data_IF_544979578142
#
_entry.id   IF_544979578142
#
_cell.length_a   1.000
_cell.length_b   1.000
_cell.length_c   1.000
_cell.angle_alpha   90.00
_cell.angle_beta   90.00
_cell.angle_gamma   90.00
#
_symmetry.space_group_name_H-M   'P 1'
#
loop_
_entity.id
_entity.type
_entity.pdbx_description
1 polymer ?
#
# COMPACT_ATOMS: atom_id res chain seq x y z
N UNK A 1 -1.64 1.26 13.60
CA UNK A 1 -2.67 2.81 13.21
C UNK A 1 -1.89 3.47 12.15
N UNK A 2 -2.67 3.57 10.69
CA UNK A 2 -2.47 4.00 9.72
C UNK A 2 -3.57 5.41 9.30
N UNK A 3 -3.16 6.33 9.15
CA UNK A 3 -3.70 7.21 8.58
C UNK A 3 -3.38 7.75 6.80
N UNK A 4 -4.53 8.29 6.40
CA UNK A 4 -4.36 8.43 4.86
C UNK A 4 -4.62 10.15 4.82
N UNK A 5 -3.63 10.44 3.53
CA UNK A 5 -4.10 12.05 3.11
C UNK A 5 -4.15 11.95 1.61
N UNK A 6 -4.62 12.92 1.49
CA UNK A 6 -4.94 13.25 -0.74
C UNK A 6 -3.69 13.85 -1.05
N UNK A 7 -3.04 13.73 -1.72
CA UNK A 7 -1.85 14.53 -2.48
C UNK A 7 -2.32 14.73 -3.54
N UNK A 8 -1.91 15.85 -4.80
CA UNK A 8 -2.01 16.04 -6.04
C UNK A 8 -0.47 16.44 -6.45
N UNK A 9 -0.17 15.29 -7.24
CA UNK A 9 1.27 15.25 -7.86
C UNK A 9 0.91 16.13 -9.40
N UNK A 10 1.71 17.10 -9.33
CA UNK A 10 1.87 17.79 -10.74
C UNK A 10 3.33 17.75 -10.94
N UNK A 11 3.03 17.43 -12.26
CA UNK A 11 4.77 16.77 -12.99
C UNK A 11 5.90 17.55 -12.54
N UNK A 12 6.74 17.18 -12.19
CA UNK A 12 8.33 17.25 -12.06
C UNK A 12 8.62 18.62 -10.44
N UNK A 13 8.00 18.82 -9.97
CA UNK A 13 7.89 20.39 -9.19
C UNK A 13 7.46 20.39 -7.54
N UNK A 14 6.02 20.03 -7.60
CA UNK A 14 5.22 20.08 -6.32
C UNK A 14 4.53 19.41 -5.89
N UNK A 15 4.39 18.95 -4.61
CA UNK A 15 2.97 17.50 -4.61
C UNK A 15 2.41 18.80 -3.38
N UNK A 16 0.82 18.68 -3.89
CA UNK A 16 0.05 19.61 -2.82
C UNK A 16 -0.71 18.75 -1.89
N UNK A 17 -0.96 18.50 -0.50
CA UNK A 17 -1.96 17.92 -0.16
C UNK A 17 -3.76 18.98 0.44
N UNK A 18 -4.41 18.36 0.58
CA UNK A 18 -5.28 18.12 1.51
C UNK A 18 -5.46 18.64 2.63
N UNK A 19 -5.91 20.05 2.94
CA UNK A 19 -6.22 20.40 3.87
C UNK A 19 -7.14 20.39 4.76
N UNK A 20 -7.72 21.06 6.17
CA UNK A 20 -8.84 20.83 6.55
C UNK A 20 -10.45 21.50 5.94
N UNK A 21 -9.75 22.80 5.74
CA UNK A 21 -10.56 23.60 5.55
C UNK A 21 -11.06 22.99 3.20
N UNK A 22 -10.56 22.35 3.12
CA UNK A 22 -10.46 21.38 1.61
C UNK A 22 -9.72 22.48 0.61
N UNK A 23 -8.49 23.38 0.86
CA UNK A 23 -7.75 23.81 -0.03
C UNK A 23 -6.59 22.63 -0.56
N UNK A 24 -5.84 22.96 -1.28
CA UNK A 24 -4.82 21.95 -1.63
C UNK A 24 -3.49 23.07 -1.44
N UNK A 25 -2.26 22.84 -0.50
CA UNK A 25 -0.96 23.21 -0.41
C UNK A 25 -0.31 22.85 -0.52
N UNK A 26 1.16 23.41 -1.03
CA UNK A 26 2.22 22.61 -1.62
C UNK A 26 3.15 21.88 -0.10
N UNK A 27 3.70 20.88 -0.45
CA UNK A 27 4.23 20.25 0.67
C UNK A 27 5.58 19.92 0.12
N UNK A 28 6.86 19.72 1.09
CA UNK A 28 7.70 19.50 0.93
C UNK A 28 8.35 18.48 0.31
N UNK A 29 9.24 17.96 0.20
CA UNK A 29 9.76 16.47 -0.16
C UNK A 29 9.19 15.58 0.81
N UNK A 30 9.89 15.72 2.18
CA UNK A 30 9.18 14.92 3.20
C UNK A 30 7.60 14.84 3.55
N UNK A 31 7.18 14.27 2.74
CA UNK A 31 5.77 13.96 2.93
C UNK A 31 5.19 13.37 4.35
N UNK A 32 5.97 13.77 5.20
CA UNK A 32 5.31 13.98 6.79
C UNK A 32 3.93 14.56 6.83
N UNK A 33 3.08 13.82 7.94
CA UNK A 33 1.86 14.82 7.89
C UNK A 33 2.50 15.97 8.76
N UNK A 34 1.63 17.11 8.68
CA UNK A 34 1.95 17.79 8.95
C UNK A 34 0.73 19.05 9.68
N UNK A 35 0.75 20.31 10.53
CA UNK A 35 -0.56 20.55 11.11
C UNK A 35 -1.64 21.43 9.94
N UNK A 36 -2.35 20.69 9.98
CA UNK A 36 -4.03 21.45 8.94
C UNK A 36 -4.05 20.30 7.34
N UNK A 37 -3.27 19.38 7.75
CA UNK A 37 -3.98 18.08 6.52
C UNK A 37 -4.63 18.04 7.20
N UNK A 38 -5.92 17.67 5.81
CA UNK A 38 -6.46 16.59 5.75
C UNK A 38 -6.35 15.27 6.10
N UNK A 39 -6.50 14.44 6.88
CA UNK A 39 -5.91 13.18 7.55
C UNK A 39 -7.57 12.26 7.66
N UNK A 40 -7.78 11.59 6.99
CA UNK A 40 -8.06 10.35 7.03
C UNK A 40 -8.07 9.15 7.64
N UNK A 41 -8.84 8.43 8.79
CA UNK A 41 -8.82 7.37 9.39
C UNK A 41 -8.87 6.17 8.49
N UNK A 42 -9.16 6.19 7.40
CA UNK A 42 -9.82 5.10 6.23
C UNK A 42 -9.23 5.02 5.16
N UNK A 43 -9.16 4.11 3.99
CA UNK A 43 -8.81 4.29 2.79
C UNK A 43 -10.48 4.69 1.95
N UNK A 44 -11.37 4.33 2.44
CA UNK A 44 -12.91 4.50 1.90
C UNK A 44 -13.25 5.97 2.50
N UNK A 45 -12.62 6.39 3.14
CA UNK A 45 -13.14 7.61 3.38
C UNK A 45 -12.40 8.84 2.49
N UNK A 46 -10.99 8.87 2.52
CA UNK A 46 -9.98 9.48 1.10
C UNK A 46 -10.60 9.03 0.41
N UNK A 47 -11.16 7.94 -0.06
CA UNK A 47 -11.75 7.62 -1.76
C UNK A 47 -12.87 8.30 -2.06
N UNK A 48 -14.11 8.27 -0.99
CA UNK A 48 -15.09 8.81 -0.85
C UNK A 48 -15.20 10.56 -1.06
N UNK A 49 -13.98 11.41 -0.32
CA UNK A 49 -13.64 12.34 -0.29
C UNK A 49 -13.73 12.79 -1.61
N UNK A 50 -12.82 12.08 -2.33
CA UNK A 50 -12.31 11.90 -3.62
C UNK A 50 -13.25 12.42 -4.91
N UNK A 51 -14.75 10.77 -4.47
CA UNK A 51 -15.41 10.42 -5.49
C UNK A 51 -16.67 12.05 -5.49
N UNK A 52 -16.86 12.27 -3.97
CA UNK A 52 -17.51 13.98 -3.60
C UNK A 52 -16.79 15.14 -3.74
N UNK A 53 -15.77 15.31 -4.52
CA UNK A 53 -15.12 16.23 -4.99
C UNK A 53 -14.54 16.09 -6.16
N UNK A 54 -15.32 15.73 -7.32
CA UNK A 54 -14.66 15.68 -9.12
C UNK A 54 -13.68 16.70 -9.68
N UNK A 55 -13.80 17.91 -9.02
CA UNK A 55 -13.06 18.97 -9.20
C UNK A 55 -12.46 20.00 -7.93
N UNK A 56 -11.35 19.67 -7.87
CA UNK A 56 -10.33 20.98 -7.04
C UNK A 56 -10.04 21.84 -7.67
N UNK A 57 -9.48 23.22 -6.70
CA UNK A 57 -8.41 23.87 -7.20
C UNK A 57 -7.50 23.89 -6.57
N UNK A 58 -6.25 24.19 -7.12
CA UNK A 58 -4.82 24.21 -6.88
C UNK A 58 -3.99 25.06 -7.74
N UNK A 59 -3.64 26.31 -7.23
CA UNK A 59 -3.32 27.59 -7.82
C UNK A 59 -3.75 28.07 -8.26
N UNK A 60 -4.66 28.17 -8.40
CA UNK A 60 -6.04 28.88 -8.78
C UNK A 60 -6.36 28.08 -10.80
N UNK A 61 -5.60 26.63 -10.51
CA UNK A 61 -5.72 25.85 -11.67
C UNK A 61 -6.98 24.79 -11.25
N UNK A 62 -7.90 24.75 -12.35
CA UNK A 62 -8.97 23.78 -12.15
C UNK A 62 -8.41 22.20 -12.23
N UNK A 63 -8.50 21.35 -11.41
CA UNK A 63 -8.06 20.06 -11.49
C UNK A 63 -9.30 19.50 -11.48
N UNK A 64 -9.23 17.74 -12.47
CA UNK A 64 -10.37 16.91 -12.30
C UNK A 64 -9.47 15.78 -12.02
N UNK A 65 -10.60 15.38 -10.49
CA UNK A 65 -9.76 13.66 -10.59
C UNK A 65 -10.41 12.57 -11.28
N UNK A 66 -11.31 12.77 -11.85
CA UNK A 66 -11.85 11.88 -13.04
C UNK A 66 -11.47 12.27 -14.53
N UNK A 67 -10.18 11.82 -14.55
CA UNK A 67 -10.23 11.72 -16.63
C UNK A 67 -9.80 10.55 -16.90
N UNK A 68 -10.33 10.00 -18.24
CA UNK A 68 -10.51 9.02 -18.34
C UNK A 68 -9.49 8.50 -19.83
N UNK A 69 -8.30 10.34 -19.91
CA UNK A 69 -7.17 10.53 -20.39
C UNK A 69 -6.16 10.69 -19.46
N UNK A 70 -5.48 9.76 -18.92
CA UNK A 70 -3.91 9.61 -18.83
C UNK A 70 -2.91 10.47 -19.57
N UNK A 71 -3.02 11.59 -20.21
CA UNK A 71 -2.10 12.31 -20.74
C UNK A 71 -0.75 12.31 -19.68
N UNK A 72 0.22 12.30 -20.30
CA UNK A 72 1.41 12.31 -20.27
C UNK A 72 1.68 13.77 -19.65
N UNK A 73 1.96 14.07 -18.53
CA UNK A 73 2.02 15.22 -17.36
C UNK A 73 0.48 15.74 -16.59
N UNK A 74 -0.21 15.00 -16.64
CA UNK A 74 -1.73 15.20 -16.05
C UNK A 74 -1.80 15.39 -14.56
N UNK A 75 -2.35 16.39 -13.88
CA UNK A 75 -2.11 16.16 -12.40
C UNK A 75 -2.89 15.04 -11.49
N UNK A 76 -1.79 14.22 -11.11
CA UNK A 76 -2.52 12.83 -10.45
C UNK A 76 -2.68 13.05 -8.70
N UNK A 77 -4.19 12.43 -9.13
CA UNK A 77 -4.55 12.49 -7.22
C UNK A 77 -3.76 11.08 -6.35
N UNK A 78 -3.59 10.93 -5.69
CA UNK A 78 -3.35 10.26 -4.80
C UNK A 78 -3.49 10.02 -3.51
N UNK A 79 -4.19 9.01 -3.39
CA UNK A 79 -4.06 8.58 -1.64
C UNK A 79 -3.16 8.07 -0.78
N UNK A 80 -2.52 9.06 0.17
CA UNK A 80 -0.85 8.31 0.24
C UNK A 80 -1.57 7.96 2.02
N UNK A 81 -0.73 6.70 2.29
CA UNK A 81 -1.08 6.66 3.52
C UNK A 81 0.27 6.71 4.41
N UNK A 82 0.01 7.04 6.06
CA UNK A 82 1.06 7.67 6.89
C UNK A 82 1.03 6.31 8.16
N UNK A 83 1.87 5.69 7.92
CA UNK A 83 2.13 4.43 9.61
C UNK A 83 2.39 5.77 10.62
N UNK A 84 1.42 5.41 11.75
CA UNK A 84 1.56 6.14 13.07
C UNK A 84 1.98 5.25 13.95
N UNK A 85 1.62 4.09 14.25
CA UNK A 85 2.63 3.24 14.71
C UNK A 85 3.17 2.32 13.94
N UNK A 86 3.96 1.63 14.60
CA UNK A 86 5.00 0.30 14.25
C UNK A 86 3.67 -0.74 13.61
N UNK A 87 3.69 -1.71 12.99
CA UNK A 87 2.99 -2.84 12.45
C UNK A 87 2.82 -3.65 13.41
N UNK A 88 1.77 -4.86 13.76
CA UNK A 88 1.93 -5.49 14.50
C UNK A 88 2.22 -6.90 14.49
N UNK A 89 2.86 -7.21 12.85
CA UNK A 89 3.72 -8.25 12.94
C UNK A 89 4.67 -7.82 12.15
N UNK A 90 5.97 -7.90 12.64
CA UNK A 90 7.42 -7.50 11.59
C UNK A 90 7.43 -8.24 10.36
N UNK A 91 6.93 -9.52 10.17
CA UNK A 91 6.71 -10.07 9.21
C UNK A 91 6.23 -11.27 9.43
N UNK A 92 5.63 -11.55 8.13
CA UNK A 92 4.38 -12.74 8.01
C UNK A 92 5.47 -14.11 7.91
N UNK A 93 4.98 -15.06 7.99
CA UNK A 93 5.39 -16.66 8.09
C UNK A 93 4.78 -17.70 6.74
N UNK A 94 5.62 -18.10 5.87
CA UNK A 94 5.94 -19.00 4.68
C UNK A 94 4.15 -19.73 5.13
N UNK A 95 4.38 -20.18 6.10
CA UNK A 95 2.63 -20.65 6.90
C UNK A 95 1.40 -19.99 6.95
N UNK A 96 1.94 -18.82 7.35
CA UNK A 96 0.29 -17.90 6.93
C UNK A 96 0.06 -17.69 5.56
N UNK A 97 1.08 -17.40 4.70
CA UNK A 97 1.08 -17.49 3.17
C UNK A 97 0.06 -19.12 2.98
N UNK A 98 0.82 -20.00 3.11
CA UNK A 98 0.38 -21.31 2.98
C UNK A 98 -0.98 -21.28 3.31
N UNK A 99 -1.81 -21.17 4.71
CA UNK A 99 -3.19 -20.91 5.14
C UNK A 99 -4.16 -20.72 4.43
N UNK A 100 -3.39 -19.27 4.07
CA UNK A 100 -4.33 -18.02 3.11
C UNK A 100 -4.37 -19.15 2.01
N UNK A 101 -3.85 -19.23 1.29
CA UNK A 101 -4.02 -20.25 -0.09
C UNK A 101 -4.70 -21.18 -0.01
N UNK A 102 -4.40 -21.93 1.00
CA UNK A 102 -5.30 -23.32 1.12
C UNK A 102 -6.52 -23.08 1.33
N UNK A 103 -7.12 -21.81 2.04
CA UNK A 103 -8.43 -21.57 2.28
C UNK A 103 -8.74 -20.91 0.95
N UNK A 104 -8.23 -20.65 -0.05
CA UNK A 104 -8.86 -20.10 -1.34
C UNK A 104 -9.99 -21.02 -1.97
N UNK A 105 -10.67 -19.97 -3.06
CA UNK A 105 -11.74 -21.07 -4.08
C UNK A 105 -11.12 -20.45 -5.65
N UNK A 106 -10.80 -22.01 -6.21
CA UNK A 106 -9.86 -21.72 -7.44
C UNK A 106 -11.33 -21.41 -8.48
N UNK A 107 -12.20 -21.46 -8.01
CA UNK A 107 -13.36 -21.21 -9.40
C UNK A 107 -13.14 -19.40 -9.61
N UNK A 108 -12.43 -18.89 -8.52
CA UNK A 108 -12.64 -17.11 -8.86
C UNK A 108 -11.39 -16.81 -8.84
N UNK A 109 -10.78 -15.76 -9.47
CA UNK A 109 -9.53 -15.01 -9.69
C UNK A 109 -9.46 -14.60 -8.07
N UNK A 110 -8.14 -14.83 -7.78
CA UNK A 110 -7.58 -14.29 -6.50
C UNK A 110 -6.23 -13.31 -6.30
N UNK A 111 -5.57 -12.52 -5.23
CA UNK A 111 -5.31 -11.27 -5.11
C UNK A 111 -4.78 -11.23 -3.78
N UNK A 112 -3.79 -12.13 -3.39
CA UNK A 112 -3.03 -12.12 -1.96
C UNK A 112 -2.64 -10.38 -1.83
N UNK A 113 -2.83 -9.93 -0.75
CA UNK A 113 -2.67 -8.77 -0.49
C UNK A 113 -1.69 -8.44 1.36
N UNK A 114 -0.84 -7.81 1.80
CA UNK A 114 -0.56 -7.50 3.26
C UNK A 114 -1.17 -6.15 3.41
N UNK A 115 -1.96 -6.35 4.97
CA UNK A 115 -2.54 -5.02 5.39
C UNK A 115 -1.09 -4.23 5.57
N UNK A 116 -1.31 -3.00 6.39
CA UNK A 116 -0.61 -2.33 7.15
C UNK A 116 -0.22 -2.71 8.32
N UNK A 117 -0.75 -3.74 8.69
CA UNK A 117 -0.08 -4.49 10.39
C UNK A 117 0.68 -5.97 10.08
N UNK A 118 0.98 -6.28 8.61
CA UNK A 118 1.33 -7.36 8.33
C UNK A 118 1.07 -8.44 8.16
N UNK A 119 -0.40 -8.22 8.63
CA UNK A 119 -1.17 -9.53 7.94
C UNK A 119 -1.55 -10.17 6.52
N UNK A 120 -1.02 -10.98 5.86
CA UNK A 120 -1.81 -11.83 4.74
C UNK A 120 -3.02 -11.72 4.63
N UNK A 121 -3.36 -11.40 3.62
CA UNK A 121 -5.20 -11.74 2.79
C UNK A 121 -5.03 -12.30 1.85
N UNK A 122 -6.25 -13.23 1.10
CA UNK A 122 -6.70 -13.75 -0.04
C UNK A 122 -8.18 -12.89 -0.36
N UNK A 123 -8.01 -12.00 -1.42
CA UNK A 123 -8.98 -11.51 -1.80
C UNK A 123 -9.43 -12.24 -3.13
N UNK A 124 -10.68 -12.18 -3.54
CA UNK A 124 -11.38 -11.88 -4.78
C UNK A 124 -10.49 -11.06 -5.57
N UNK A 125 -10.31 -11.36 -6.86
CA UNK A 125 -10.05 -10.19 -7.48
C UNK A 125 -11.14 -8.82 -7.87
N UNK A 126 -12.37 -9.16 -7.81
CA UNK A 126 -13.73 -7.91 -7.66
C UNK A 126 -13.74 -6.93 -6.82
N UNK A 127 -12.86 -7.65 -5.91
CA UNK A 127 -12.73 -6.65 -3.95
C UNK A 127 -12.22 -5.17 -4.65
N UNK A 128 -12.01 -4.29 -3.69
CA UNK A 128 -11.61 -3.05 -3.57
C UNK A 128 -9.88 -3.27 -3.49
N UNK A 129 -9.19 -3.52 -3.98
CA UNK A 129 -7.80 -3.89 -3.94
C UNK A 129 -6.79 -2.66 -3.51
N UNK A 130 -7.21 -1.72 -3.23
CA UNK A 130 -6.40 -0.55 -2.49
C UNK A 130 -6.58 -0.42 -1.07
N UNK A 131 -5.69 0.19 -0.38
CA UNK A 131 -5.35 0.38 1.25
C UNK A 131 -4.97 -0.21 1.79
N UNK A 132 -3.71 -0.96 1.09
CA UNK A 132 -3.18 -2.80 1.62
C UNK A 132 -1.47 -2.11 1.32
N UNK A 133 -1.12 -2.56 2.11
CA UNK A 133 0.90 -2.02 2.02
C UNK A 133 1.58 -2.99 0.72
N UNK A 134 1.18 -4.29 0.60
CA UNK A 134 1.35 -5.26 -0.75
C UNK A 134 0.31 -5.85 -1.24
N UNK A 135 0.35 -5.58 -2.47
CA UNK A 135 -0.44 -6.67 -3.71
C UNK A 135 0.59 -7.50 -4.16
N UNK A 136 0.35 -8.45 -4.65
CA UNK A 136 0.98 -9.37 -5.53
C UNK A 136 -0.37 -9.70 -6.54
N UNK A 137 0.84 -10.03 -7.95
CA UNK A 137 0.12 -10.46 -9.55
C UNK A 137 -0.99 -11.20 -8.78
N UNK A 138 -2.26 -11.52 -10.09
CA UNK A 138 -3.38 -12.18 -9.78
C UNK A 138 -3.35 -13.46 -9.71
N UNK A 139 -3.88 -14.21 -8.67
CA UNK A 139 -4.09 -15.73 -9.46
C UNK A 139 -5.32 -16.29 -10.14
N UNK A 140 -5.37 -16.39 -11.33
CA UNK A 140 -6.22 -16.76 -11.90
C UNK A 140 -6.82 -18.01 -11.29
N UNK A 141 -8.13 -18.29 -12.06
CA UNK A 141 -8.88 -19.02 -11.61
C UNK A 141 -8.58 -20.64 -12.34
N UNK A 142 -9.19 -22.03 -11.60
CA UNK A 142 -8.77 -22.69 -12.59
C UNK A 142 -7.37 -22.78 -12.74
N UNK A 143 -6.35 -22.90 -12.38
CA UNK A 143 -5.21 -23.00 -12.12
C UNK A 143 -4.33 -23.38 -11.01
N UNK A 144 -5.08 -23.65 -9.94
CA UNK A 144 -4.36 -24.55 -8.84
C UNK A 144 -3.66 -24.21 -7.80
N UNK A 145 -3.49 -22.70 -8.22
CA UNK A 145 -3.14 -21.62 -7.09
C UNK A 145 -3.76 -21.44 -5.99
N UNK A 146 -4.61 -21.86 -5.82
CA UNK A 146 -5.24 -21.55 -4.48
C UNK A 146 -6.09 -22.82 -3.59
N UNK A 147 -6.90 -22.90 -3.04
CA UNK A 147 -7.57 -23.73 -2.81
C UNK A 147 -7.26 -25.43 -2.16
N UNK A 148 -7.85 -25.75 -1.15
CA UNK A 148 -7.05 -27.37 -0.40
C UNK A 148 -6.59 -28.35 -1.40
N UNK A 149 -6.97 -28.46 -2.46
CA UNK A 149 -6.57 -29.31 -3.99
C UNK A 149 -5.50 -28.85 -5.04
N UNK A 150 -5.01 -27.80 -4.51
CA UNK A 150 -3.58 -26.95 -5.31
C UNK A 150 -2.84 -27.62 -4.92
N UNK A 151 -1.63 -27.53 -5.91
CA UNK A 151 -0.68 -28.14 -5.62
C UNK A 151 0.26 -27.27 -4.99
N UNK A 152 0.37 -26.27 -4.41
CA UNK A 152 1.31 -25.13 -3.89
C UNK A 152 2.88 -24.64 -4.55
N UNK A 153 3.31 -25.35 -5.26
CA UNK A 153 4.47 -25.79 -5.89
C UNK A 153 4.97 -23.93 -6.11
N UNK A 154 4.55 -22.95 -6.36
CA UNK A 154 4.55 -21.63 -6.13
C UNK A 154 5.10 -21.25 -4.50
N UNK A 155 4.51 -21.65 -3.69
CA UNK A 155 4.21 -21.40 -2.34
C UNK A 155 5.48 -20.45 -1.85
N UNK A 156 7.00 -21.11 -1.95
CA UNK A 156 8.06 -20.20 -1.80
C UNK A 156 8.46 -19.17 -2.52
N UNK A 157 8.24 -19.33 -3.60
CA UNK A 157 8.40 -18.32 -4.67
C UNK A 157 7.54 -16.81 -4.43
N UNK A 158 6.52 -17.40 -4.16
CA UNK A 158 4.97 -16.03 -3.37
C UNK A 158 5.40 -15.95 -2.02
N UNK A 159 5.48 -16.71 -1.17
CA UNK A 159 6.42 -15.91 -0.20
C UNK A 159 7.47 -14.72 -0.03
N UNK A 160 8.58 -15.41 -0.87
CA UNK A 160 9.71 -14.62 -0.92
C UNK A 160 9.27 -13.34 -1.72
N UNK A 161 8.49 -13.05 -2.23
CA UNK A 161 8.36 -12.08 -3.75
C UNK A 161 7.59 -11.68 -2.59
N UNK A 162 6.25 -11.59 -1.51
CA UNK A 162 5.72 -10.72 -0.67
C UNK A 162 6.15 -10.36 0.00
N UNK A 163 7.50 -11.07 0.76
CA UNK A 163 8.18 -10.65 2.26
C UNK A 163 9.15 -9.38 1.25
N UNK A 164 9.57 -9.43 0.08
CA UNK A 164 10.45 -8.34 0.01
C UNK A 164 9.78 -7.41 -0.29
N UNK A 165 8.24 -7.43 -1.26
CA UNK A 165 7.51 -6.42 -1.39
C UNK A 165 7.06 -5.43 -0.04
N UNK A 166 6.61 -6.28 1.38
CA UNK A 166 6.78 -5.83 2.25
C UNK A 166 7.81 -4.95 3.34
N UNK A 167 9.42 -5.65 2.91
CA UNK A 167 10.04 -5.24 2.76
C UNK A 167 10.45 -3.91 2.43
N UNK A 168 10.30 -3.54 1.42
CA UNK A 168 10.18 -2.57 0.72
C UNK A 168 9.08 -1.27 1.04
N UNK A 169 8.00 -1.78 1.07
CA UNK A 169 6.39 -0.92 1.88
C UNK A 169 7.41 -0.29 3.44
N UNK A 170 8.28 -0.55 4.14
CA UNK A 170 8.30 -0.58 5.39
C UNK A 170 9.86 0.05 5.55
N UNK A 171 10.54 0.41 4.20
CA UNK A 171 11.27 0.83 3.79
C UNK A 171 11.18 2.82 3.06
N UNK A 172 10.02 2.58 2.70
CA UNK A 172 9.58 3.87 1.77
C UNK A 172 8.24 4.06 2.39
N UNK A 173 7.41 3.50 2.96
CA UNK A 173 5.83 3.55 3.36
C UNK A 173 4.87 3.62 2.14
N UNK A 174 5.29 3.87 1.00
CA UNK A 174 4.58 3.44 -0.23
C UNK A 174 3.93 1.80 -0.51
N UNK A 175 3.05 2.35 -1.41
CA UNK A 175 2.17 0.72 -1.46
C UNK A 175 3.00 0.00 -2.49
N UNK A 176 3.45 -1.38 -2.30
CA UNK A 176 4.44 -2.26 -3.10
C UNK A 176 3.36 -3.32 -4.12
N UNK A 177 3.75 -3.49 -5.02
CA UNK A 177 3.13 -4.33 -6.07
C UNK A 177 4.49 -5.31 -6.49
N UNK A 178 4.15 -6.66 -6.53
CA UNK A 178 4.86 -7.45 -6.93
C UNK A 178 4.30 -8.81 -8.25
N UNK A 179 4.60 -8.94 -9.01
CA UNK A 179 4.41 -10.02 -9.95
C UNK A 179 5.36 -11.42 -9.84
N UNK A 180 6.42 -11.16 -9.86
CA UNK A 180 7.46 -12.33 -9.70
C UNK A 180 8.33 -12.17 -8.77
N UNK A 181 8.89 -13.15 -8.38
CA UNK A 181 10.73 -13.23 -7.68
C UNK A 181 11.77 -12.72 -8.12
N UNK A 182 11.89 -11.64 -7.71
CA UNK A 182 13.32 -11.09 -8.33
C UNK A 182 14.81 -11.75 -7.71
N UNK A 183 14.38 -12.75 -6.64
CA UNK A 183 15.18 -13.33 -6.64
C UNK A 183 16.92 -13.33 -5.81
N UNK A 184 16.58 -11.75 -5.73
CA UNK A 184 17.98 -11.38 -5.31
C UNK A 184 18.70 -11.30 -3.85
N UNK A 185 17.67 -11.48 -2.68
CA UNK A 185 17.41 -11.55 -1.68
C UNK A 185 16.77 -13.21 -0.73
N UNK A 186 17.66 -13.21 0.03
CA UNK A 186 17.15 -14.52 0.76
C UNK A 186 15.94 -14.50 1.65
N UNK A 187 15.31 -15.27 2.39
CA UNK A 187 13.95 -15.07 3.10
C UNK A 187 15.04 -14.62 4.71
N UNK A 188 15.86 -14.80 5.01
CA UNK A 188 16.47 -14.78 6.27
C UNK A 188 16.78 -13.27 5.90
N UNK A 189 17.91 -13.04 5.01
CA UNK A 189 17.74 -11.32 5.04
C UNK A 189 16.78 -10.44 4.59
N UNK A 190 15.63 -10.83 4.07
CA UNK A 190 14.61 -9.69 4.23
C UNK A 190 14.06 -10.05 5.59
N UNK A 191 13.91 -10.57 6.47
CA UNK A 191 13.47 -11.28 8.24
C UNK A 191 14.25 -10.23 8.78
N UNK A 192 15.84 -10.31 8.80
CA UNK A 192 16.91 -9.19 9.55
C UNK A 192 16.48 -7.96 8.89
N UNK A 193 16.26 -7.50 8.01
CA UNK A 193 15.99 -6.03 7.23
C UNK A 193 14.50 -5.89 7.63
N UNK A 194 13.77 -6.32 8.00
CA UNK A 194 12.13 -5.83 8.61
C UNK A 194 12.70 -5.70 9.82
N UNK A 195 13.33 -6.33 10.46
CA UNK A 195 13.64 -5.92 11.67
C UNK A 195 14.33 -4.92 12.33
N UNK A 196 15.49 -4.62 11.68
CA UNK A 196 16.17 -3.33 11.86
C UNK A 196 15.10 -2.26 11.34
N UNK A 197 14.70 -2.22 10.19
CA UNK A 197 14.08 -1.29 9.59
C UNK A 197 12.72 -0.90 11.18
N UNK A 198 12.00 -1.77 11.34
CA UNK A 198 10.87 -1.62 12.72
C UNK A 198 11.48 -0.94 13.87
N UNK A 199 12.99 -1.66 13.96
CA UNK A 199 13.64 -1.05 15.32
C UNK A 199 14.08 0.47 15.13
N UNK A 200 14.06 0.83 13.63
CA UNK A 200 14.54 1.80 13.22
C UNK A 200 13.64 2.51 13.56
N UNK A 201 11.99 2.77 13.19
CA UNK A 201 10.82 3.32 13.40
C UNK A 201 10.65 3.58 14.66
N UNK A 202 10.90 2.89 15.64
CA UNK A 202 10.43 2.51 17.19
C UNK A 202 11.41 3.68 17.48
N UNK A 203 13.14 4.08 17.30
CA UNK A 203 13.93 5.10 17.80
C UNK A 203 13.24 6.25 17.31
N UNK A 204 12.67 6.64 16.08
CA UNK A 204 12.23 7.94 15.92
C UNK A 204 11.21 8.26 16.48
N UNK A 205 10.05 7.43 16.59
CA UNK A 205 9.35 7.58 17.50
C UNK A 205 9.75 8.00 18.75
N UNK A 206 10.58 7.52 19.56
CA UNK A 206 10.88 8.05 20.95
C UNK A 206 11.37 9.03 20.60
N UNK A 207 11.89 9.48 19.57
CA UNK A 207 12.60 11.45 19.78
C UNK A 207 12.17 12.13 19.59
N UNK A 208 10.88 11.70 18.68
CA UNK A 208 9.43 13.01 18.70
C UNK A 208 8.66 13.09 19.99
N UNK A 209 8.85 12.32 21.05
CA UNK A 209 8.06 12.40 22.31
C UNK A 209 8.48 13.11 23.59
N UNK A 210 10.19 13.18 23.10
CA UNK A 210 10.99 14.01 24.48
C UNK A 210 11.07 15.59 23.84
#
# INVERSE_FOLDING_TARGET
MVVFTIDIRKVYVHTHRLQKDGTFKEVNQNLSIQDGDAVFRDYDLAEQWMKNNPVVYVDDEKIYNESESYSYGSPAFTIRQHRTSLPQNIFFTKEEVMNVLENGDDEVNHVLVVDYDGVVHLLPECSNLRGYAVRFETFIAGKGYVGSTGNLRHLDVTYRALLDAWVEHLHHGDEAYRDYDIGKITVEELQKEAEALVAKMRTLGSENES
#
